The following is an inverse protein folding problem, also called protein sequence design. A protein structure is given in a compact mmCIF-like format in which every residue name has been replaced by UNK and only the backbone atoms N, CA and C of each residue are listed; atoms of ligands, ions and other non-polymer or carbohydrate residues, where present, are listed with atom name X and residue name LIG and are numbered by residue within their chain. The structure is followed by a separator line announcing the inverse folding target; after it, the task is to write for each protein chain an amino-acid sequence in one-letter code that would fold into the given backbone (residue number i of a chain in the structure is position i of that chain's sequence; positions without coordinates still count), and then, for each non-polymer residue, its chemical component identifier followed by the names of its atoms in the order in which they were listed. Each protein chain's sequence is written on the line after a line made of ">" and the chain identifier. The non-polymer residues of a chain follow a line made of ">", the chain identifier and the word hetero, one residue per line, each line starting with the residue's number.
data_IF_060146502200
#
_entry.id   IF_060146502200
#
_cell.length_a   1.000
_cell.length_b   1.000
_cell.length_c   1.000
_cell.angle_alpha   90.00
_cell.angle_beta   90.00
_cell.angle_gamma   90.00
#
_symmetry.space_group_name_H-M   'P 1'
#
loop_
_entity.id
_entity.type
_entity.pdbx_description
1 polymer ?
#
# COMPACT_ATOMS: atom_id res chain seq x y z
N UNK A 1 15.67 -12.94 -4.31
CA UNK A 1 14.29 -12.28 -3.30
C UNK A 1 13.05 -12.97 -3.64
N UNK A 2 12.12 -14.00 -2.96
CA UNK A 2 11.55 -14.84 -2.59
C UNK A 2 9.88 -14.26 -2.78
N UNK A 3 8.90 -15.04 -3.55
CA UNK A 3 7.53 -14.20 -3.74
C UNK A 3 6.83 -14.13 -2.19
N UNK A 4 6.77 -15.12 -1.32
CA UNK A 4 6.74 -14.63 0.44
C UNK A 4 7.39 -13.29 1.28
N UNK A 5 8.64 -12.62 -0.09
CA UNK A 5 9.04 -11.28 0.75
C UNK A 5 8.36 -10.30 0.03
N UNK A 6 7.87 -10.28 -0.93
CA UNK A 6 6.64 -9.50 -1.87
C UNK A 6 5.16 -9.33 -1.44
N UNK A 7 4.81 -10.23 -1.13
CA UNK A 7 3.64 -10.76 -0.73
C UNK A 7 3.38 -9.74 1.04
N UNK A 8 4.71 -10.09 1.77
CA UNK A 8 4.31 -9.70 3.24
C UNK A 8 5.22 -8.08 2.99
N UNK A 9 5.94 -7.99 2.25
CA UNK A 9 6.38 -6.20 1.86
C UNK A 9 5.12 -5.65 1.32
N UNK A 10 4.45 -6.03 0.20
CA UNK A 10 3.26 -5.56 -0.23
C UNK A 10 2.34 -4.75 1.48
N UNK A 11 2.03 -5.68 2.44
CA UNK A 11 1.00 -5.67 3.48
C UNK A 11 1.87 -4.59 4.20
N UNK A 12 3.06 -4.54 4.66
CA UNK A 12 3.68 -3.28 5.26
C UNK A 12 3.73 -2.21 4.05
N UNK A 13 3.75 -2.08 2.99
CA UNK A 13 3.66 -1.12 1.97
C UNK A 13 2.63 -0.37 2.35
N UNK A 14 0.80 -1.30 2.58
CA UNK A 14 -0.23 -0.84 2.56
C UNK A 14 -0.87 -0.05 3.95
N UNK A 15 -0.42 -0.54 4.88
CA UNK A 15 -0.30 0.52 6.33
C UNK A 15 0.59 1.79 6.34
N UNK A 16 1.49 1.56 5.71
CA UNK A 16 2.09 3.00 5.48
C UNK A 16 1.06 4.50 4.74
N UNK A 17 0.33 3.86 4.16
CA UNK A 17 -0.75 4.85 2.90
C UNK A 17 -1.71 5.74 3.91
N UNK A 18 -1.67 6.67 3.45
CA UNK A 18 -3.34 7.45 4.26
C UNK A 18 -4.07 6.48 4.51
N UNK A 19 -4.85 6.65 5.84
CA UNK A 19 -5.47 5.32 6.48
C UNK A 19 -7.17 5.84 5.29
N UNK A 20 -7.87 4.79 5.04
CA UNK A 20 -8.98 4.84 4.59
C UNK A 20 -9.84 6.04 5.12
N UNK A 21 -10.77 7.16 4.30
CA UNK A 21 -11.48 7.33 4.90
C UNK A 21 -13.04 6.58 4.86
N UNK A 22 -14.07 6.67 5.74
CA UNK A 22 -15.41 6.18 5.00
C UNK A 22 -16.14 7.43 4.90
N UNK A 23 -16.46 7.64 4.01
CA UNK A 23 -17.37 8.91 3.19
C UNK A 23 -18.79 8.83 3.28
N UNK A 24 -19.61 8.09 3.80
CA UNK A 24 -20.42 7.38 4.16
C UNK A 24 -21.61 6.33 3.18
N UNK A 25 -20.84 5.89 2.00
CA UNK A 25 -21.47 4.57 1.36
C UNK A 25 -19.82 3.34 1.40
N UNK A 26 -19.10 4.27 1.55
CA UNK A 26 -17.86 3.29 1.32
C UNK A 26 -16.56 4.15 1.80
N UNK A 27 -15.19 3.20 1.90
CA UNK A 27 -13.98 3.09 2.25
C UNK A 27 -13.18 3.77 1.11
N UNK A 28 -12.32 4.85 0.97
CA UNK A 28 -11.74 5.53 -0.13
C UNK A 28 -10.66 5.85 0.26
N UNK A 29 -9.40 5.71 -0.52
CA UNK A 29 -7.93 6.73 -0.44
C UNK A 29 -8.13 7.59 -1.48
N UNK A 30 -7.56 8.76 -1.25
CA UNK A 30 -7.76 9.89 -2.29
C UNK A 30 -7.05 9.90 -3.18
N UNK A 31 -5.34 9.59 -2.82
CA UNK A 31 -4.47 9.16 -3.47
C UNK A 31 -4.42 7.44 -4.28
N UNK A 32 -5.60 6.70 -4.14
CA UNK A 32 -5.80 5.82 -4.70
C UNK A 32 -5.22 5.63 -6.70
N UNK A 33 -6.08 6.40 -7.25
CA UNK A 33 -5.70 6.31 -8.62
C UNK A 33 -4.46 6.61 -8.96
N UNK A 34 -3.39 7.44 -8.22
CA UNK A 34 -2.19 8.05 -7.99
C UNK A 34 -1.21 6.96 -8.14
N UNK A 35 -1.91 5.76 -6.98
CA UNK A 35 -0.77 5.08 -6.88
C UNK A 35 -1.14 3.53 -8.05
N UNK A 36 -2.19 4.03 -8.62
CA UNK A 36 -2.44 2.25 -9.88
C UNK A 36 -1.37 3.16 -10.99
N UNK A 37 -0.88 4.24 -10.91
CA UNK A 37 -0.32 4.76 -12.20
C UNK A 37 1.49 4.24 -12.00
N UNK A 38 1.56 4.17 -10.55
CA UNK A 38 2.98 3.77 -10.65
C UNK A 38 4.00 2.64 -11.32
N UNK A 39 3.15 1.67 -11.65
CA UNK A 39 3.88 1.17 -12.91
C UNK A 39 3.94 1.13 -14.09
N UNK A 40 3.11 2.39 -14.25
CA UNK A 40 3.66 2.77 -15.92
C UNK A 40 4.59 3.19 -15.53
N UNK A 41 5.86 4.13 -14.59
CA UNK A 41 7.15 4.37 -14.63
C UNK A 41 8.20 3.25 -14.97
N UNK A 42 7.71 1.85 -14.77
CA UNK A 42 8.21 0.69 -15.22
C UNK A 42 8.26 0.32 -16.69
N UNK A 43 7.75 0.96 -17.50
CA UNK A 43 7.67 0.57 -19.20
C UNK A 43 7.99 1.38 -19.93
N UNK A 44 8.99 2.80 -19.49
CA UNK A 44 9.24 3.65 -20.80
C UNK A 44 10.30 3.72 -21.36
N UNK A 45 11.56 2.92 -20.72
CA UNK A 45 13.15 2.73 -21.37
C UNK A 45 13.56 1.61 -21.96
N UNK A 46 14.08 1.37 -23.29
CA UNK A 46 14.56 -0.06 -23.54
C UNK A 46 15.04 -0.37 -23.29
N UNK A 47 16.14 -0.11 -21.83
CA UNK A 47 16.83 -1.01 -20.90
C UNK A 47 16.40 -0.71 -19.39
N UNK A 48 16.61 -1.77 -18.75
CA UNK A 48 15.80 -1.89 -17.56
C UNK A 48 16.48 -1.35 -16.36
N UNK A 49 17.72 -0.93 -16.35
CA UNK A 49 18.22 0.11 -15.42
C UNK A 49 17.62 1.28 -15.43
N UNK A 50 17.60 1.52 -16.71
CA UNK A 50 17.28 3.07 -16.52
C UNK A 50 15.66 2.99 -16.52
N UNK A 51 14.71 1.84 -16.58
CA UNK A 51 13.33 1.98 -16.03
C UNK A 51 13.34 1.63 -14.59
N UNK A 52 14.28 1.65 -13.67
CA UNK A 52 14.36 1.40 -12.09
C UNK A 52 14.56 2.79 -11.78
N UNK A 53 15.91 3.48 -12.58
CA UNK A 53 16.25 4.86 -12.10
C UNK A 53 15.19 5.83 -11.98
N UNK A 54 14.34 5.53 -13.59
CA UNK A 54 12.85 6.70 -13.67
C UNK A 54 11.99 6.18 -12.92
N UNK A 55 11.40 4.69 -12.54
CA UNK A 55 10.55 4.48 -11.17
C UNK A 55 10.74 5.17 -9.68
N UNK A 56 12.25 5.40 -9.45
CA UNK A 56 12.49 5.89 -8.42
C UNK A 56 12.46 7.42 -8.34
N UNK A 57 12.73 8.08 -9.19
CA UNK A 57 12.30 9.46 -9.58
C UNK A 57 10.81 10.29 -9.73
N UNK A 58 10.39 8.88 -10.18
CA UNK A 58 9.16 9.41 -10.81
C UNK A 58 7.91 9.19 -9.58
N UNK A 59 8.24 8.38 -8.53
CA UNK A 59 7.56 7.96 -7.30
C UNK A 59 7.99 9.11 -6.23
N UNK A 60 9.56 9.63 -6.28
CA UNK A 60 9.84 10.53 -5.53
C UNK A 60 8.78 11.99 -5.61
N UNK A 61 8.70 11.87 -6.94
CA UNK A 61 8.51 13.57 -7.31
C UNK A 61 6.67 13.49 -7.16
N UNK A 62 6.24 12.30 -7.53
CA UNK A 62 4.69 12.21 -7.32
C UNK A 62 3.71 11.99 -6.41
N UNK A 63 4.74 11.06 -5.80
CA UNK A 63 4.06 10.65 -4.53
C UNK A 63 3.71 11.33 -3.42
N UNK A 64 4.84 12.87 -3.20
CA UNK A 64 4.52 13.47 -2.01
C UNK A 64 3.30 14.73 -2.99
N UNK A 65 3.54 14.87 -4.14
CA UNK A 65 2.21 15.28 -4.33
C UNK A 65 0.38 14.82 -4.65
N UNK A 66 0.65 13.67 -4.16
CA UNK A 66 -1.00 12.89 -4.28
C UNK A 66 -1.78 13.43 -3.51
N UNK A 67 -1.73 13.72 -2.95
CA UNK A 67 -2.98 13.96 -1.27
C UNK A 67 -2.90 15.74 -1.60
N UNK A 68 -1.97 16.36 -1.95
CA UNK A 68 -2.05 17.72 -2.22
C UNK A 68 -2.04 18.78 -3.49
N UNK A 69 -2.06 17.90 -4.48
CA UNK A 69 -1.38 18.92 -5.16
C UNK A 69 -0.01 19.16 -5.64
N UNK A 70 0.46 20.48 -5.99
CA UNK A 70 1.45 20.63 -6.24
C UNK A 70 2.32 21.28 -4.73
N UNK A 71 2.00 21.05 -3.71
CA UNK A 71 2.59 20.80 -2.44
C UNK A 71 3.22 19.54 -2.00
N UNK A 72 4.40 19.31 -1.34
CA UNK A 72 4.96 18.13 -1.15
C UNK A 72 4.21 18.19 0.29
N UNK A 73 3.05 16.74 0.39
CA UNK A 73 2.43 16.28 1.15
C UNK A 73 3.22 15.53 2.62
N UNK A 74 3.58 15.73 3.58
CA UNK A 74 4.41 14.40 4.64
C UNK A 74 3.50 13.32 4.49
N UNK A 75 2.18 13.18 4.35
CA UNK A 75 1.32 12.02 4.91
C UNK A 75 1.98 11.08 3.72
N UNK A 76 2.29 11.04 2.51
CA UNK A 76 3.01 10.42 1.80
C UNK A 76 4.38 10.02 1.61
N UNK A 77 5.06 10.49 2.49
CA UNK A 77 6.47 10.24 2.90
C UNK A 77 6.71 8.83 3.76
N UNK A 78 6.05 8.49 4.38
CA UNK A 78 5.35 7.30 4.99
C UNK A 78 6.07 6.20 4.05
N UNK A 79 5.31 6.33 3.11
CA UNK A 79 5.02 5.04 2.40
C UNK A 79 6.14 5.13 0.60
N UNK A 80 6.31 6.19 0.92
CA UNK A 80 7.75 6.27 -0.28
C UNK A 80 8.91 5.81 0.43
N UNK A 81 9.39 6.36 1.32
CA UNK A 81 10.49 6.21 2.20
C UNK A 81 10.36 4.60 2.28
N UNK A 82 9.10 3.63 2.83
CA UNK A 82 9.29 2.14 2.50
C UNK A 82 9.26 1.43 1.50
N UNK A 83 8.85 1.77 0.36
CA UNK A 83 8.70 2.03 -1.49
C UNK A 83 10.54 1.76 -1.85
N UNK A 84 10.82 2.86 -1.40
CA UNK A 84 12.44 3.13 -1.86
C UNK A 84 13.28 2.02 -1.39
N UNK A 85 13.02 1.86 0.25
CA UNK A 85 14.13 1.08 0.50
C UNK A 85 13.66 -0.40 0.10
N UNK A 86 12.63 -0.94 -0.02
CA UNK A 86 12.11 -1.98 -0.44
C UNK A 86 12.49 -2.10 -1.99
N UNK A 87 12.71 -1.16 -3.10
CA UNK A 87 13.04 -1.28 -4.25
C UNK A 87 14.98 -1.61 -4.37
N UNK A 88 15.53 -0.62 -3.03
CA UNK A 88 16.66 -0.80 -2.81
C UNK A 88 17.17 -2.57 -2.55
N UNK A 89 16.15 -2.61 -1.97
CA UNK A 89 16.37 -4.42 -1.22
C UNK A 89 16.47 -5.35 -2.14
N UNK A 90 15.36 -5.06 -3.15
CA UNK A 90 15.25 -5.81 -4.72
C UNK A 90 16.39 -6.00 -5.49
N UNK A 91 17.19 -4.56 -5.34
CA UNK A 91 18.30 -4.42 -6.26
C UNK A 91 19.52 -5.01 -5.98
N UNK A 92 19.79 -5.11 -4.45
CA UNK A 92 21.07 -5.39 -3.61
C UNK A 92 20.38 -7.40 -4.13
N UNK A 93 19.38 -7.62 -3.94
CA UNK A 93 19.38 -9.18 -3.94
C UNK A 93 19.13 -9.78 -4.95
N UNK A 94 19.18 -9.07 -6.42
CA UNK A 94 19.07 -9.36 -7.74
C UNK A 94 19.90 -8.67 -8.78
N UNK A 95 20.89 -9.49 -9.44
CA UNK A 95 21.64 -9.40 -10.69
C UNK A 95 20.89 -9.20 -11.83
N UNK A 96 19.86 -9.16 -12.18
CA UNK A 96 19.59 -8.83 -13.48
C UNK A 96 18.57 -7.73 -13.08
N UNK A 97 18.48 -6.88 -14.36
CA UNK A 97 17.53 -5.74 -13.97
C UNK A 97 16.22 -5.93 -14.22
N UNK A 98 15.91 -7.09 -15.32
CA UNK A 98 14.92 -7.56 -15.70
C UNK A 98 13.77 -8.12 -14.60
N UNK A 99 14.78 -9.10 -14.03
CA UNK A 99 14.20 -9.45 -12.86
C UNK A 99 13.70 -8.37 -11.44
N UNK A 100 14.84 -7.41 -11.50
CA UNK A 100 14.53 -5.83 -10.34
C UNK A 100 13.06 -5.56 -10.97
N UNK A 101 12.68 -5.16 -12.07
CA UNK A 101 11.70 -4.55 -12.62
C UNK A 101 10.60 -5.14 -12.45
N UNK A 102 10.34 -6.46 -12.87
CA UNK A 102 9.50 -7.26 -12.77
C UNK A 102 8.95 -7.90 -11.32
N UNK A 103 9.68 -7.64 -9.88
CA UNK A 103 9.92 -7.97 -8.67
C UNK A 103 9.20 -6.63 -7.99
N UNK A 104 9.81 -5.32 -8.74
CA UNK A 104 8.83 -4.09 -8.58
C UNK A 104 7.44 -3.58 -8.65
N UNK A 105 7.31 -4.66 -9.79
CA UNK A 105 6.26 -4.45 -10.32
C UNK A 105 5.16 -5.24 -9.60
N UNK A 106 5.56 -6.70 -9.26
CA UNK A 106 5.08 -7.10 -8.55
C UNK A 106 4.99 -6.44 -7.33
N UNK A 107 5.58 -6.17 -6.48
CA UNK A 107 5.68 -5.37 -5.35
C UNK A 107 4.46 -4.39 -5.08
N UNK A 108 4.51 -3.57 -6.15
CA UNK A 108 3.69 -2.42 -6.23
C UNK A 108 2.06 -2.80 -6.81
N UNK A 109 1.82 -3.51 -7.55
CA UNK A 109 1.15 -4.73 -7.81
C UNK A 109 -0.23 -5.38 -7.09
N UNK A 110 0.39 -5.64 -6.03
CA UNK A 110 0.01 -6.51 -4.83
C UNK A 110 -0.12 -5.66 -4.06
N UNK A 111 0.71 -4.17 -3.94
CA UNK A 111 -0.04 -3.58 -3.04
C UNK A 111 -1.05 -2.72 -3.02
N UNK A 112 -1.22 -2.51 -4.60
CA UNK A 112 -2.27 -1.95 -4.97
C UNK A 112 -3.83 -2.79 -5.24
N UNK A 113 -3.88 -4.12 -5.41
CA UNK A 113 -4.88 -5.19 -5.36
C UNK A 113 -4.82 -5.62 -3.62
N UNK A 114 -4.18 -5.95 -2.92
CA UNK A 114 -4.76 -5.82 -1.91
C UNK A 114 -5.12 -4.40 -1.00
N UNK A 115 -5.05 -3.50 -1.30
CA UNK A 115 -5.72 -2.18 -0.93
C UNK A 115 -7.32 -1.80 -1.57
N UNK A 116 -7.57 -2.36 -2.82
CA UNK A 116 -8.80 -2.35 -2.90
C UNK A 116 -9.48 -3.39 -2.66
N UNK A 117 -9.38 -5.03 -2.24
CA UNK A 117 -9.82 -6.16 -1.49
C UNK A 117 -10.01 -5.47 -0.28
N UNK A 118 -8.83 -5.19 0.62
CA UNK A 118 -8.95 -4.80 1.90
C UNK A 118 -10.65 -3.00 1.84
N UNK A 119 -10.26 -2.70 0.76
CA UNK A 119 -11.24 -1.56 0.99
C UNK A 119 -12.89 -1.83 0.76
N UNK A 120 -13.12 -3.12 -0.15
CA UNK A 120 -14.06 -3.75 -0.39
C UNK A 120 -14.60 -4.58 0.96
N UNK A 121 -13.86 -4.43 1.30
CA UNK A 121 -13.89 -5.89 2.68
C UNK A 121 -14.64 -4.57 3.83
N UNK A 122 -13.86 -3.42 4.35
CA UNK A 122 -14.02 -2.31 4.91
C UNK A 122 -15.54 -1.88 4.61
N UNK A 123 -16.01 -1.55 3.06
CA UNK A 123 -17.29 -1.40 2.98
C UNK A 123 -18.24 -2.20 3.01
N UNK A 124 -18.36 -3.55 2.95
CA UNK A 124 -18.90 -4.30 2.71
C UNK A 124 -19.68 -4.82 4.12
N UNK A 125 -18.86 -4.80 5.35
CA UNK A 125 -18.95 -5.05 6.80
C UNK A 125 -18.84 -3.53 7.64
N UNK A 126 -19.61 -2.26 7.04
CA UNK A 126 -18.90 -1.37 7.32
C UNK A 126 -19.78 -0.76 8.93
N UNK A 127 -18.67 -0.92 10.18
CA UNK A 127 -19.68 -0.17 11.37
C UNK A 127 -19.88 -1.78 11.90
N UNK A 128 -19.05 -2.87 11.34
CA UNK A 128 -18.63 -4.38 12.30
C UNK A 128 -17.51 -4.47 12.25
N UNK A 129 -16.25 -4.15 13.15
CA UNK A 129 -14.83 -4.35 13.37
C UNK A 129 -14.81 -5.69 13.19
N UNK A 130 -15.57 -6.93 13.95
CA UNK A 130 -15.54 -8.47 13.97
C UNK A 130 -15.41 -8.64 12.35
N UNK A 131 -16.60 -8.73 11.86
CA UNK A 131 -16.36 -9.21 11.00
C UNK A 131 -15.94 -8.93 10.12
N UNK A 132 -15.23 -7.43 10.12
CA UNK A 132 -14.16 -6.80 8.90
C UNK A 132 -12.89 -8.14 9.09
N UNK A 133 -12.65 -8.14 10.92
CA UNK A 133 -11.87 -8.96 11.22
C UNK A 133 -11.45 -10.39 10.44
N UNK A 134 -12.90 -11.04 11.24
CA UNK A 134 -13.14 -12.59 10.46
C UNK A 134 -12.71 -12.71 8.73
N UNK A 135 -13.23 -11.68 8.12
CA UNK A 135 -12.80 -11.53 6.36
C UNK A 135 -11.47 -11.60 6.09
N UNK A 136 -10.88 -10.32 6.71
CA UNK A 136 -9.26 -9.87 6.35
C UNK A 136 -8.88 -11.66 6.88
N UNK A 137 -8.78 -12.20 8.15
CA UNK A 137 -8.18 -13.58 7.93
C UNK A 137 -8.78 -14.67 7.38
N UNK A 138 -9.67 -14.66 6.51
CA UNK A 138 -10.01 -15.89 5.70
C UNK A 138 -9.05 -15.46 4.26
N UNK A 139 -9.50 -14.33 4.06
CA UNK A 139 -8.70 -13.88 2.99
C UNK A 139 -7.15 -13.82 2.79
N UNK A 140 -6.54 -13.43 4.09
CA UNK A 140 -4.87 -13.33 4.04
C UNK A 140 -4.77 -14.87 4.71
N UNK A 141 -5.47 -15.57 5.79
CA UNK A 141 -5.26 -16.95 5.79
C UNK A 141 -5.14 -17.86 4.34
N UNK A 142 -6.04 -17.72 3.33
CA UNK A 142 -5.82 -18.34 1.67
C UNK A 142 -4.36 -18.17 1.51
N UNK A 143 -4.24 -16.73 1.14
CA UNK A 143 -3.11 -15.96 0.56
C UNK A 143 -1.97 -16.60 1.33
N UNK A 144 -1.40 -16.35 2.39
CA UNK A 144 -0.64 -16.31 2.75
C UNK A 144 -0.53 -17.99 3.10
N UNK A 145 -0.87 -18.78 3.32
CA UNK A 145 -1.01 -20.16 3.10
C UNK A 145 -0.22 -20.42 2.11
N UNK A 146 -0.51 -20.03 0.39
CA UNK A 146 -0.02 -20.21 -0.73
C UNK A 146 1.34 -19.81 -0.91
N UNK A 147 2.02 -19.07 0.26
CA UNK A 147 3.40 -18.37 -0.02
C UNK A 147 3.63 -18.85 1.11
N UNK A 148 3.38 -19.71 2.54
CA UNK A 148 4.41 -20.88 3.20
C UNK A 148 4.42 -19.81 4.36
N UNK A 149 3.93 -18.79 5.23
CA UNK A 149 4.28 -18.12 5.64
C UNK A 149 2.18 -17.64 6.29
N UNK A 150 1.61 -18.78 6.74
CA UNK A 150 0.07 -18.36 7.27
C UNK A 150 0.07 -17.91 8.66
N UNK A 151 1.54 -18.38 9.48
CA UNK A 151 1.19 -17.71 10.94
C UNK A 151 1.56 -16.19 11.18
N UNK A 152 1.85 -15.29 9.96
CA UNK A 152 2.04 -13.88 9.81
C UNK A 152 0.43 -13.23 9.58
N UNK A 153 -0.67 -14.19 9.34
CA UNK A 153 -2.23 -13.68 9.47
C UNK A 153 -2.54 -12.69 10.47
N UNK A 154 -2.05 -13.28 11.46
CA UNK A 154 -3.04 -12.18 12.68
C UNK A 154 -2.22 -10.93 13.20
N UNK A 155 -0.71 -10.98 12.73
CA UNK A 155 0.15 -9.79 12.59
C UNK A 155 -0.55 -8.81 11.60
N UNK A 156 -0.93 -9.38 10.46
CA UNK A 156 -0.84 -8.28 9.35
C UNK A 156 -2.34 -7.80 9.64
N UNK A 157 -3.24 -8.64 9.88
CA UNK A 157 -5.12 -8.71 10.11
C UNK A 157 -4.60 -7.34 11.50
N UNK A 158 -3.81 -7.56 12.36
CA UNK A 158 -4.00 -6.39 13.47
C UNK A 158 -3.39 -5.01 12.86
N UNK A 159 -2.66 -5.01 11.86
CA UNK A 159 -1.58 -3.93 11.47
C UNK A 159 -2.87 -3.37 10.61
N UNK A 160 -3.62 -3.88 9.70
CA UNK A 160 -4.41 -3.62 8.88
C UNK A 160 -5.67 -2.81 9.57
N UNK A 161 -6.15 -3.51 11.04
CA UNK A 161 -7.08 -2.87 11.77
C UNK A 161 -7.02 -1.79 12.42
N UNK A 162 -5.35 -1.61 12.83
CA UNK A 162 -4.95 -0.22 13.65
C UNK A 162 -4.82 0.73 12.63
N UNK A 163 -4.74 1.04 10.76
CA UNK A 163 -4.31 1.33 10.30
C UNK A 163 -5.75 1.97 9.80
N UNK A 164 -7.03 1.01 9.84
CA UNK A 164 -8.34 1.35 9.75
C UNK A 164 -8.77 2.61 10.66
N UNK A 165 -8.35 2.52 12.11
CA UNK A 165 -8.99 3.40 12.90
C UNK A 165 -7.98 4.39 13.41
N UNK A 166 -7.00 4.32 12.65
CA UNK A 166 -5.97 5.63 12.31
C UNK A 166 -6.85 6.69 11.70
N UNK A 167 -7.50 6.45 10.69
CA UNK A 167 -8.81 7.27 10.02
C UNK A 167 -10.11 7.94 10.70
N UNK A 168 -10.40 6.95 11.57
CA UNK A 168 -11.19 7.33 12.49
C UNK A 168 -11.39 8.07 13.44
N UNK A 169 -10.08 8.54 14.23
CA UNK A 169 -8.96 9.44 15.02
C UNK A 169 -9.29 10.79 14.76
N UNK A 170 -8.29 10.91 13.51
CA UNK A 170 -8.56 12.09 12.56
C UNK A 170 -9.46 12.73 11.91
N UNK A 171 -10.93 11.61 12.32
CA UNK A 171 -11.72 12.46 11.53
C UNK A 171 -12.99 13.03 13.15
N UNK A 172 -12.41 12.46 14.21
CA UNK A 172 -13.47 13.21 15.39
C UNK A 172 -12.06 14.28 15.69
N UNK A 173 -11.23 14.43 15.92
CA UNK A 173 -9.94 15.78 15.94
C UNK A 173 -10.56 17.01 15.01
N UNK A 174 -10.99 16.64 13.87
CA UNK A 174 -10.98 17.72 13.17
C UNK A 174 -12.73 18.13 13.37
N UNK A 175 -13.51 17.33 13.73
CA UNK A 175 -14.60 17.81 14.56
C UNK A 175 -14.79 18.89 15.50
N UNK A 176 -14.08 18.47 16.68
CA UNK A 176 -14.01 19.28 17.59
C UNK A 176 -13.21 20.19 17.89
N UNK A 177 -12.60 20.73 16.64
CA UNK A 177 -11.65 22.11 16.13
C UNK A 177 -12.50 22.95 15.65
N UNK A 178 -13.45 22.59 14.66
CA UNK A 178 -14.55 23.32 14.18
C UNK A 178 -15.69 24.52 15.13
N UNK A 179 -15.79 23.66 16.71
CA UNK A 179 -16.71 24.15 17.43
C UNK A 179 -16.21 25.06 18.18
N UNK A 180 -15.43 26.57 17.82
CA UNK A 180 -14.53 27.16 19.17
C UNK A 180 -14.44 27.98 17.54
#
# INVERSE_FOLDING_TARGET
>A
MEMKDIVLGSYELLVKLPPPKNNGDKYEIASRNKLKNLPEALRENQKDADNITHFVKYASYFLPRAERGDKPDPVMLPFLDLLLTKVGDIENKENDAGEVVKKIKYLVGYTNWNMDAILTIFSASKGDDEKIQKRLQVMLGAELEIVGVKDSVDRIVSDIMNWKRSSEQSTRESRTTRRY
#
